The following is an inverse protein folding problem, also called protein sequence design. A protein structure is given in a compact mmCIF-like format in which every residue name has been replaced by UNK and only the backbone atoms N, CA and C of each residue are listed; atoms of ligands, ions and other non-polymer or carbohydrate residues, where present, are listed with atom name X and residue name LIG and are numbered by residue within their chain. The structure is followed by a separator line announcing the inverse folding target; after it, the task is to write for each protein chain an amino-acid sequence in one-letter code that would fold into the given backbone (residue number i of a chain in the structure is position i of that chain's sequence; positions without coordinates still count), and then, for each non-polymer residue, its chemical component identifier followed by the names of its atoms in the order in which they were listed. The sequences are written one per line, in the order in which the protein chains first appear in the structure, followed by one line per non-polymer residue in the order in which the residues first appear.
data_IF_225328583112
#
_entry.id   IF_225328583112
#
_cell.length_a   1.000
_cell.length_b   1.000
_cell.length_c   1.000
_cell.angle_alpha   90.00
_cell.angle_beta   90.00
_cell.angle_gamma   90.00
#
_symmetry.space_group_name_H-M   'P 1'
#
loop_
_entity.id
_entity.type
_entity.pdbx_description
1 polymer ?
#
# COMPACT_ATOMS: atom_id res chain seq x y z
N UNK A 1 23.54 6.72 -15.89
CA UNK A 1 23.49 7.83 -14.68
C UNK A 1 22.72 7.37 -13.55
N UNK A 2 23.80 8.01 -12.42
CA UNK A 2 23.16 7.61 -10.99
C UNK A 2 23.37 8.43 -9.90
N UNK A 3 23.21 9.07 -8.77
CA UNK A 3 23.40 10.43 -8.20
C UNK A 3 24.04 9.42 -6.82
N UNK A 4 25.40 10.42 -6.52
CA UNK A 4 25.51 10.63 -5.24
C UNK A 4 25.01 11.40 -4.37
N UNK A 5 23.95 12.64 -4.52
CA UNK A 5 23.52 13.43 -3.39
C UNK A 5 22.74 12.99 -2.64
N UNK A 6 22.84 13.09 -1.24
CA UNK A 6 21.73 12.89 -0.44
C UNK A 6 19.86 13.54 -0.88
N UNK A 7 20.15 14.18 -1.43
CA UNK A 7 19.41 14.88 -1.99
C UNK A 7 17.95 13.46 -2.64
N UNK A 8 18.80 12.56 -3.39
CA UNK A 8 18.21 11.48 -4.23
C UNK A 8 17.65 10.12 -2.64
N UNK A 9 18.39 10.35 -1.76
CA UNK A 9 18.01 9.39 -0.86
C UNK A 9 16.79 10.25 0.32
N UNK A 10 16.74 11.54 0.37
CA UNK A 10 15.74 11.94 0.70
C UNK A 10 14.67 12.01 0.04
N UNK A 11 14.15 12.13 -1.08
CA UNK A 11 13.83 12.06 -2.34
C UNK A 11 12.60 10.48 -2.42
N UNK A 12 13.52 9.07 -2.37
CA UNK A 12 12.90 8.08 -2.20
C UNK A 12 12.01 8.23 -0.68
N UNK A 13 12.62 8.97 -0.05
CA UNK A 13 11.93 8.97 1.67
C UNK A 13 10.54 9.98 1.42
N UNK A 14 10.12 10.56 0.44
CA UNK A 14 9.51 11.97 0.67
C UNK A 14 8.30 10.65 -0.81
N UNK A 15 8.70 10.07 -1.78
CA UNK A 15 8.13 9.06 -2.89
C UNK A 15 7.13 7.78 -2.38
N UNK A 16 8.24 7.70 -1.02
CA UNK A 16 7.04 6.79 0.08
C UNK A 16 6.18 7.11 0.88
N UNK A 17 6.56 8.38 1.62
CA UNK A 17 5.44 9.10 2.23
C UNK A 17 4.30 9.47 0.95
N UNK A 18 4.11 10.26 0.11
CA UNK A 18 3.14 10.55 -0.81
C UNK A 18 2.57 9.47 -1.03
N UNK A 19 2.99 7.64 -1.23
CA UNK A 19 2.22 6.64 -2.02
C UNK A 19 1.61 6.30 -0.70
N UNK A 20 1.92 6.52 0.32
CA UNK A 20 1.34 5.92 1.38
C UNK A 20 0.11 7.13 1.89
N UNK A 21 0.29 8.37 1.09
CA UNK A 21 -0.86 9.47 2.07
C UNK A 21 -2.10 8.69 1.05
N UNK A 22 -1.54 8.79 -0.26
CA UNK A 22 -2.62 8.76 -1.43
C UNK A 22 -3.19 7.30 -1.00
N UNK A 23 -1.99 6.18 -0.54
CA UNK A 23 -3.63 5.02 -0.10
C UNK A 23 -4.29 5.25 0.99
N UNK A 24 -4.75 6.58 1.74
CA UNK A 24 -5.15 6.70 3.07
C UNK A 24 -4.60 6.16 3.79
N UNK A 25 -3.52 6.53 4.55
CA UNK A 25 -2.57 6.09 5.35
C UNK A 25 -1.78 7.32 6.34
N UNK A 26 -2.67 8.25 5.86
CA UNK A 26 -1.60 9.76 6.56
C UNK A 26 -2.16 9.41 7.93
N UNK A 27 -1.11 9.97 8.50
CA UNK A 27 -0.73 9.73 10.14
C UNK A 27 -0.45 7.95 10.36
N UNK A 28 -0.57 7.28 9.60
CA UNK A 28 -0.77 6.02 10.05
C UNK A 28 0.59 5.25 9.86
N UNK A 29 1.40 5.74 9.71
CA UNK A 29 2.96 5.07 9.14
C UNK A 29 3.81 6.19 9.73
N UNK A 30 4.99 6.03 9.58
CA UNK A 30 6.34 6.76 9.69
C UNK A 30 7.90 5.84 8.54
N UNK A 31 8.47 6.43 8.02
CA UNK A 31 9.52 6.66 7.62
C UNK A 31 10.95 6.82 8.66
N UNK A 32 11.54 5.77 8.45
CA UNK A 32 12.35 6.11 9.79
C UNK A 32 13.66 5.54 8.68
N UNK A 33 14.53 6.29 9.02
CA UNK A 33 16.22 6.78 8.44
C UNK A 33 17.48 6.13 9.12
N UNK A 34 17.92 5.27 8.97
CA UNK A 34 19.59 4.97 9.99
C UNK A 34 20.52 4.99 8.64
N UNK A 35 21.68 5.21 9.41
CA UNK A 35 23.18 5.39 8.49
C UNK A 35 24.38 4.58 9.15
N UNK A 36 24.34 3.31 7.72
CA UNK A 36 26.15 2.83 7.85
C UNK A 36 27.14 3.56 8.23
N UNK A 37 27.53 4.46 7.65
CA UNK A 37 28.84 5.45 8.32
C UNK A 37 28.14 5.81 9.85
N UNK A 38 27.61 6.11 10.11
CA UNK A 38 27.34 6.48 11.77
C UNK A 38 27.39 4.88 12.03
N UNK A 39 26.74 4.05 12.08
CA UNK A 39 26.96 2.80 13.05
C UNK A 39 28.19 2.20 12.98
N UNK A 40 29.36 2.50 11.43
CA UNK A 40 30.52 2.16 11.61
C UNK A 40 31.63 2.67 11.91
N UNK A 41 31.09 4.26 12.13
CA UNK A 41 31.36 4.92 13.49
C UNK A 41 31.78 5.54 15.00
N UNK A 42 30.59 4.56 14.84
CA UNK A 42 29.85 3.87 16.44
C UNK A 42 30.60 2.58 17.29
N UNK A 43 31.11 1.83 16.07
CA UNK A 43 31.82 0.85 16.19
C UNK A 43 33.86 0.65 16.29
N UNK A 44 33.78 1.85 15.25
CA UNK A 44 35.68 2.35 15.69
C UNK A 44 35.76 2.98 16.85
N UNK A 45 34.54 3.89 17.21
CA UNK A 45 34.65 4.59 18.94
C UNK A 45 34.55 3.62 19.95
N UNK A 46 33.68 2.39 19.93
CA UNK A 46 33.33 1.43 20.66
C UNK A 46 34.99 0.62 20.73
N UNK A 47 36.23 0.62 19.71
CA UNK A 47 36.85 0.30 20.15
C UNK A 47 37.03 -1.01 19.07
N UNK A 48 35.90 -1.58 18.48
CA UNK A 48 35.59 -2.74 17.63
C UNK A 48 36.35 -2.87 16.81
N UNK A 49 37.24 -4.14 16.16
CA UNK A 49 38.19 -3.69 14.67
C UNK A 49 37.44 -3.78 13.89
N UNK A 50 37.67 -3.27 12.94
CA UNK A 50 36.06 -3.04 11.45
C UNK A 50 37.59 -2.98 10.29
N UNK A 51 37.20 -4.04 10.07
CA UNK A 51 38.30 -4.89 9.07
C UNK A 51 37.46 -5.16 7.34
N UNK A 52 37.82 -4.85 6.11
CA UNK A 52 36.86 -5.44 5.27
C UNK A 52 36.02 -6.45 5.76
N UNK A 53 34.37 -6.67 5.69
CA UNK A 53 33.95 -7.86 5.79
C UNK A 53 34.36 -8.31 7.35
N UNK A 54 34.12 -7.72 8.07
CA UNK A 54 33.92 -7.86 10.21
C UNK A 54 32.85 -8.67 10.08
N UNK A 55 33.01 -9.57 10.78
CA UNK A 55 31.99 -10.78 11.29
C UNK A 55 31.59 -10.60 12.34
N UNK A 56 31.88 -9.35 13.08
CA UNK A 56 32.08 -8.65 14.27
C UNK A 56 30.68 -7.88 14.06
N UNK A 57 30.84 -6.61 13.03
CA UNK A 57 29.99 -5.42 12.62
C UNK A 57 29.40 -6.60 12.09
N UNK A 58 28.95 -7.34 11.33
CA UNK A 58 27.69 -8.24 10.55
C UNK A 58 26.79 -8.83 11.69
N UNK A 59 27.33 -9.31 12.67
CA UNK A 59 26.86 -9.62 14.08
C UNK A 59 26.27 -8.69 14.82
N UNK A 60 26.45 -7.51 14.91
CA UNK A 60 26.28 -6.62 15.74
C UNK A 60 25.04 -5.72 14.76
N UNK A 61 25.38 -5.67 13.50
CA UNK A 61 24.08 -5.63 12.90
C UNK A 61 22.51 -6.22 13.14
N UNK A 62 23.40 -7.61 12.50
CA UNK A 62 22.18 -8.64 12.48
C UNK A 62 21.62 -8.82 14.53
N UNK A 63 22.58 -8.15 15.22
CA UNK A 63 21.81 -8.37 16.85
C UNK A 63 20.89 -7.27 16.61
N UNK A 64 20.88 -6.14 16.01
CA UNK A 64 20.40 -4.52 16.16
C UNK A 64 18.80 -4.85 15.17
N UNK A 65 18.95 -5.53 13.74
CA UNK A 65 17.89 -6.10 12.89
C UNK A 65 16.77 -6.43 13.56
N UNK A 66 17.19 -7.28 15.12
CA UNK A 66 16.09 -7.46 15.84
C UNK A 66 15.81 -6.79 16.90
N UNK A 67 15.89 -5.85 17.10
CA UNK A 67 14.89 -4.41 18.30
C UNK A 67 13.71 -4.71 18.10
N UNK A 68 13.10 -4.93 16.91
CA UNK A 68 11.88 -4.42 17.05
C UNK A 68 11.10 -5.42 17.52
N UNK A 69 11.85 -6.98 17.73
CA UNK A 69 11.03 -8.21 18.33
C UNK A 69 11.50 -7.95 19.43
N UNK A 70 12.61 -7.52 20.03
CA UNK A 70 13.40 -8.32 21.10
C UNK A 70 13.31 -6.85 21.97
N UNK A 71 13.68 -5.61 21.87
CA UNK A 71 13.49 -4.87 23.03
C UNK A 71 15.25 -4.55 22.75
N UNK A 72 15.32 -3.98 23.74
CA UNK A 72 17.00 -3.03 24.04
C UNK A 72 17.24 -4.28 25.16
N UNK A 73 16.48 -4.92 26.03
CA UNK A 73 17.32 -6.05 26.69
C UNK A 73 17.79 -6.84 25.84
N UNK A 74 16.97 -7.43 25.11
CA UNK A 74 17.09 -8.80 24.13
C UNK A 74 18.52 -8.44 23.27
N UNK A 75 18.35 -7.59 22.75
CA UNK A 75 19.99 -6.53 21.71
C UNK A 75 20.69 -6.30 22.76
N UNK A 76 20.89 -5.98 24.09
CA UNK A 76 22.27 -6.40 24.86
C UNK A 76 22.40 -7.66 25.09
N UNK A 77 21.63 -8.46 25.39
CA UNK A 77 21.95 -9.84 25.45
C UNK A 77 22.67 -10.33 24.11
N UNK A 78 22.29 -10.06 23.21
CA UNK A 78 22.59 -10.28 21.79
C UNK A 78 24.10 -9.36 21.56
N UNK A 79 24.23 -8.43 21.69
CA UNK A 79 25.55 -7.79 21.47
C UNK A 79 26.63 -8.48 21.94
N UNK A 80 26.51 -8.88 23.31
CA UNK A 80 27.62 -9.86 24.21
C UNK A 80 27.56 -11.23 24.03
N UNK A 81 27.31 -12.05 24.62
CA UNK A 81 27.23 -13.26 24.73
C UNK A 81 26.44 -14.13 24.12
N UNK A 82 24.85 -13.72 23.97
CA UNK A 82 24.02 -14.25 23.51
C UNK A 82 22.85 -14.62 24.25
N UNK A 83 21.72 -15.04 24.31
CA UNK A 83 20.34 -15.31 24.92
C UNK A 83 19.97 -16.68 24.47
N UNK A 84 19.50 -17.03 25.68
CA UNK A 84 18.29 -18.15 25.17
C UNK A 84 17.18 -17.71 25.36
N UNK A 85 15.97 -18.13 24.70
CA UNK A 85 14.53 -18.10 24.17
C UNK A 85 13.57 -18.95 25.25
N UNK A 86 12.75 -18.64 25.26
CA UNK A 86 11.40 -19.46 26.07
C UNK A 86 11.58 -21.42 25.21
N UNK A 87 11.85 -21.56 24.23
CA UNK A 87 11.98 -22.75 23.46
C UNK A 87 13.09 -23.42 24.16
N UNK A 88 14.09 -22.68 24.96
CA UNK A 88 15.48 -23.14 25.07
C UNK A 88 16.56 -23.01 23.84
N UNK A 89 16.15 -22.21 22.48
CA UNK A 89 17.21 -22.26 21.77
C UNK A 89 18.34 -20.85 22.30
N UNK A 90 19.33 -21.59 22.26
CA UNK A 90 20.70 -20.24 22.35
C UNK A 90 20.86 -19.72 21.38
N UNK A 91 20.65 -18.55 20.95
CA UNK A 91 21.41 -17.46 20.16
C UNK A 91 22.85 -16.72 20.62
N UNK A 92 23.82 -17.53 19.75
CA UNK A 92 25.14 -17.35 19.89
C UNK A 92 24.64 -15.22 19.45
N UNK A 93 25.67 -14.49 20.92
CA UNK A 93 25.73 -13.00 20.13
C UNK A 93 27.11 -12.51 19.49
N UNK A 94 27.56 -11.15 19.53
CA UNK A 94 28.53 -10.93 18.47
C UNK A 94 29.72 -10.21 19.33
N UNK A 95 29.76 -10.86 20.95
CA UNK A 95 30.54 -11.13 21.54
C UNK A 95 31.74 -9.88 22.14
N UNK A 96 31.09 -8.52 22.46
CA UNK A 96 31.37 -6.98 22.31
C UNK A 96 31.27 -7.24 24.10
N UNK A 97 32.40 -6.58 24.59
CA UNK A 97 32.49 -6.42 26.16
C UNK A 97 31.72 -5.47 26.80
N UNK A 98 31.62 -5.40 27.74
CA UNK A 98 30.35 -4.43 28.63
C UNK A 98 30.26 -3.19 28.09
N UNK A 99 31.70 -2.70 27.97
CA UNK A 99 31.91 -1.46 27.78
C UNK A 99 31.46 -0.76 26.10
N UNK A 100 32.21 -1.61 25.46
CA UNK A 100 32.03 -1.57 23.95
C UNK A 100 30.50 -1.60 23.58
N UNK A 101 29.66 -2.72 24.29
CA UNK A 101 28.01 -2.40 24.43
C UNK A 101 27.43 -1.25 24.90
N UNK A 102 27.97 -0.86 25.80
CA UNK A 102 27.44 0.35 26.16
C UNK A 102 27.46 1.58 25.37
N UNK A 103 28.37 1.98 24.40
CA UNK A 103 28.36 2.49 23.20
C UNK A 103 27.36 2.11 22.40
N UNK A 104 27.33 1.07 21.94
CA UNK A 104 25.91 0.76 21.01
C UNK A 104 24.84 0.76 21.57
N UNK A 105 25.09 0.78 22.89
CA UNK A 105 23.35 0.78 23.51
C UNK A 105 22.99 2.50 23.79
N UNK A 106 24.05 3.25 23.39
CA UNK A 106 24.36 4.86 23.63
C UNK A 106 23.60 5.22 22.04
N UNK A 107 23.97 4.51 21.14
CA UNK A 107 23.83 4.99 19.34
C UNK A 107 22.23 4.97 19.86
N UNK A 108 21.99 3.25 20.14
CA UNK A 108 19.93 3.44 20.07
C UNK A 108 19.38 3.55 20.92
N UNK A 109 19.62 4.34 21.75
CA UNK A 109 19.13 5.25 22.40
C UNK A 109 18.82 7.19 21.98
N UNK A 110 20.03 7.09 21.07
CA UNK A 110 20.34 8.46 20.34
C UNK A 110 18.71 9.11 19.34
N UNK A 111 17.65 7.79 19.46
CA UNK A 111 16.32 8.33 19.03
C UNK A 111 15.87 9.93 20.05
N UNK A 112 15.32 10.76 19.46
CA UNK A 112 14.72 11.82 19.63
C UNK A 112 13.56 12.39 19.16
N UNK A 113 13.41 13.55 19.53
CA UNK A 113 12.29 14.32 19.29
C UNK A 113 12.19 15.12 18.10
N UNK A 114 13.22 15.70 17.64
CA UNK A 114 13.42 16.29 16.18
C UNK A 114 14.52 15.38 15.58
N UNK A 115 14.78 15.23 13.90
CA UNK A 115 15.59 15.25 13.22
C UNK A 115 17.35 15.75 13.92
N UNK A 116 17.27 17.23 14.09
CA UNK A 116 18.48 17.59 14.39
C UNK A 116 19.28 17.46 15.98
N UNK A 117 18.54 16.71 17.08
CA UNK A 117 18.85 16.76 17.77
C UNK A 117 19.10 15.16 17.88
N UNK A 118 18.46 14.31 17.03
CA UNK A 118 19.46 12.75 16.37
C UNK A 118 20.65 13.10 15.89
N UNK A 119 20.94 14.11 15.24
CA UNK A 119 22.09 14.30 14.63
C UNK A 119 23.14 14.90 15.99
N UNK A 120 22.81 15.94 16.65
CA UNK A 120 23.67 16.35 17.70
C UNK A 120 24.20 14.79 18.65
N UNK A 121 22.90 14.15 18.85
CA UNK A 121 23.82 12.95 19.76
C UNK A 121 24.36 12.14 19.13
N UNK A 122 23.98 11.67 18.34
CA UNK A 122 24.88 10.89 17.10
C UNK A 122 26.36 11.68 16.55
N UNK A 123 26.76 12.92 16.62
CA UNK A 123 27.44 13.11 16.72
C UNK A 123 28.52 13.57 17.89
N UNK A 124 28.32 13.67 18.88
CA UNK A 124 28.40 12.98 20.46
C UNK A 124 29.36 11.52 20.34
N UNK A 125 28.53 10.87 19.57
CA UNK A 125 28.27 9.47 20.16
C UNK A 125 29.62 8.69 19.18
N UNK A 126 29.75 9.38 17.89
CA UNK A 126 30.73 9.05 17.45
C UNK A 126 32.39 9.62 17.17
N UNK A 127 32.03 10.65 17.83
CA UNK A 127 33.29 11.68 18.36
C UNK A 127 34.01 11.91 17.19
N UNK A 128 35.47 11.46 17.09
CA UNK A 128 36.36 11.38 16.42
C UNK A 128 36.60 11.17 14.83
N UNK A 129 35.37 10.05 14.86
CA UNK A 129 35.61 8.86 14.00
C UNK A 129 35.16 9.79 12.55
N UNK A 130 36.04 9.54 11.55
CA UNK A 130 35.62 10.43 10.63
C UNK A 130 34.50 9.95 9.63
N UNK A 131 34.13 8.33 9.42
CA UNK A 131 33.02 7.63 9.05
C UNK A 131 32.06 7.87 9.46
N UNK A 132 31.82 7.98 11.04
CA UNK A 132 30.55 8.67 11.57
C UNK A 132 30.10 9.59 11.59
N UNK A 133 31.11 10.88 11.55
CA UNK A 133 31.00 12.06 11.52
C UNK A 133 30.61 12.36 10.23
N UNK A 134 30.85 11.73 9.06
CA UNK A 134 30.41 11.62 7.86
C UNK A 134 29.22 11.10 7.74
N UNK A 135 28.60 10.30 8.19
CA UNK A 135 26.94 9.67 8.04
C UNK A 135 26.13 10.79 9.00
N UNK A 136 26.77 11.53 10.08
CA UNK A 136 26.09 12.08 10.82
C UNK A 136 25.68 13.36 9.79
N UNK A 137 26.97 13.73 8.76
CA UNK A 137 27.13 15.00 7.70
C UNK A 137 25.87 14.58 6.83
N UNK A 138 25.54 13.39 6.15
CA UNK A 138 24.56 12.68 5.22
C UNK A 138 23.61 13.00 5.62
N UNK A 139 23.06 12.33 7.22
CA UNK A 139 21.67 12.93 7.99
C UNK A 139 21.19 14.27 7.84
N UNK A 140 22.29 15.38 8.16
CA UNK A 140 21.99 16.53 8.47
C UNK A 140 21.55 17.51 6.65
N UNK A 141 22.14 16.54 5.67
CA UNK A 141 22.06 17.26 4.18
C UNK A 141 20.19 16.35 3.94
N UNK A 142 19.80 15.80 4.17
CA UNK A 142 18.77 14.91 4.33
C UNK A 142 17.87 15.77 4.98
N UNK A 143 18.06 15.76 6.26
CA UNK A 143 16.97 16.64 7.35
C UNK A 143 17.15 18.09 6.58
N UNK A 144 17.86 18.84 5.94
CA UNK A 144 17.83 20.55 5.11
C UNK A 144 16.82 19.61 4.11
N UNK A 145 17.29 18.75 3.07
CA UNK A 145 16.10 18.08 1.99
C UNK A 145 15.05 18.24 2.61
N UNK A 146 14.68 17.71 3.57
CA UNK A 146 13.51 17.38 3.88
C UNK A 146 12.30 18.02 4.42
N UNK A 147 13.19 19.27 5.64
CA UNK A 147 12.37 20.32 5.66
C UNK A 147 11.73 21.26 4.85
N UNK A 148 13.08 21.66 3.84
CA UNK A 148 12.37 22.19 2.56
C UNK A 148 11.36 21.57 1.65
N UNK A 149 11.23 20.36 1.74
CA UNK A 149 10.03 19.55 1.09
C UNK A 149 8.88 19.97 1.83
N UNK A 150 8.89 19.66 2.95
CA UNK A 150 7.32 20.25 3.82
C UNK A 150 6.93 18.50 4.40
N UNK A 151 8.31 18.06 4.81
CA UNK A 151 8.01 16.45 5.42
C UNK A 151 8.51 16.63 7.01
N UNK A 152 7.74 16.29 7.82
CA UNK A 152 7.93 16.85 8.95
C UNK A 152 8.36 15.90 9.66
N UNK A 153 8.90 15.53 10.76
CA UNK A 153 9.01 14.37 12.08
C UNK A 153 7.46 13.47 12.36
N UNK A 154 6.44 13.88 11.94
CA UNK A 154 5.27 12.61 12.05
C UNK A 154 5.63 12.05 10.58
N UNK A 155 6.21 11.93 9.70
CA UNK A 155 6.15 11.33 8.15
C UNK A 155 7.50 10.69 8.24
N UNK A 156 8.67 11.71 8.42
CA UNK A 156 9.95 11.42 8.57
C UNK A 156 11.11 11.11 9.76
N UNK A 157 11.17 10.33 10.07
CA UNK A 157 12.57 9.99 11.49
C UNK A 157 13.51 9.75 11.04
N UNK A 158 14.71 9.96 12.24
CA UNK A 158 15.93 9.89 12.05
C UNK A 158 15.96 8.35 13.16
N UNK A 159 16.13 7.32 12.95
CA UNK A 159 16.24 6.28 13.90
C UNK A 159 17.53 5.10 14.14
N UNK A 160 18.37 5.35 14.88
CA UNK A 160 19.35 4.81 15.25
C UNK A 160 19.19 2.85 15.10
N UNK A 161 18.10 2.30 15.51
CA UNK A 161 17.53 1.22 15.54
C UNK A 161 17.14 0.46 13.79
N UNK A 162 17.35 0.64 12.94
CA UNK A 162 16.95 1.18 11.95
C UNK A 162 18.91 0.91 10.51
N UNK A 163 19.27 -0.53 11.26
CA UNK A 163 19.84 -0.84 10.47
C UNK A 163 20.10 -2.51 9.79
N UNK A 164 19.54 -2.33 8.28
CA UNK A 164 18.40 -3.35 7.39
C UNK A 164 20.19 -3.89 7.23
N UNK A 165 19.11 -5.68 7.37
CA UNK A 165 20.67 -6.80 7.76
C UNK A 165 21.27 -7.53 5.94
N UNK A 166 20.70 -6.72 5.10
CA UNK A 166 21.87 -6.87 3.95
C UNK A 166 22.93 -5.97 3.65
N UNK A 167 23.82 -6.78 3.28
CA UNK A 167 25.28 -6.56 3.38
C UNK A 167 25.56 -5.29 2.18
N UNK A 168 24.80 -5.06 1.56
CA UNK A 168 25.54 -4.20 0.16
C UNK A 168 24.72 -2.53 0.48
N UNK A 169 24.25 -2.35 1.34
CA UNK A 169 23.90 -0.85 2.02
C UNK A 169 25.23 -0.44 1.79
N UNK A 170 25.54 0.98 1.88
CA UNK A 170 26.42 1.76 1.79
C UNK A 170 26.66 2.82 2.41
N UNK A 171 25.47 3.39 2.87
CA UNK A 171 25.21 4.60 3.39
C UNK A 171 23.80 4.80 4.37
N UNK A 172 22.98 6.25 4.01
CA UNK A 172 21.96 5.80 4.86
C UNK A 172 20.79 4.69 3.72
N UNK A 173 19.87 4.15 5.11
CA UNK A 173 19.05 2.87 4.92
C UNK A 173 17.49 3.47 5.54
N UNK A 174 16.49 2.97 5.04
CA UNK A 174 15.28 3.60 4.93
C UNK A 174 14.32 2.05 5.33
N UNK A 175 13.14 2.58 5.98
CA UNK A 175 12.40 1.89 6.65
C UNK A 175 11.47 2.24 7.01
N UNK A 176 10.16 2.27 6.55
CA UNK A 176 8.30 2.64 6.45
C UNK A 176 7.87 1.90 6.88
N UNK A 177 7.28 2.06 8.24
CA UNK A 177 6.48 0.48 9.56
C UNK A 177 5.14 1.39 9.57
N UNK A 178 4.21 0.95 9.36
CA UNK A 178 2.52 1.09 9.49
C UNK A 178 2.90 1.16 11.34
N UNK A 179 2.46 1.92 11.76
CA UNK A 179 1.54 2.16 13.02
C UNK A 179 0.58 1.58 13.15
N UNK A 180 0.41 0.45 14.17
CA UNK A 180 -1.08 0.05 15.08
C UNK A 180 -1.01 -0.28 16.03
N UNK A 181 -2.68 -0.11 16.74
CA UNK A 181 -2.32 -0.33 18.54
C UNK A 181 -3.47 -1.48 18.03
N UNK A 182 -3.06 -2.74 18.29
CA UNK A 182 -4.08 -3.71 19.18
C UNK A 182 -4.29 -3.72 20.41
N UNK A 183 -4.92 -4.85 20.64
CA UNK A 183 -5.34 -5.64 21.77
C UNK A 183 -4.34 -5.43 23.11
N UNK A 184 -2.75 -5.78 22.70
CA UNK A 184 -1.48 -5.99 23.40
C UNK A 184 -0.60 -4.47 23.26
N UNK A 185 -1.68 -3.29 23.07
CA UNK A 185 -0.96 -2.11 22.61
C UNK A 185 -0.59 -1.99 21.34
N UNK A 186 0.58 -0.46 21.23
CA UNK A 186 0.63 -0.18 20.03
C UNK A 186 2.27 -1.44 19.34
N UNK A 187 1.88 -1.50 17.98
CA UNK A 187 3.31 -2.17 17.45
C UNK A 187 3.09 -2.03 15.93
N UNK A 188 4.54 -1.61 15.58
CA UNK A 188 4.79 -1.21 13.85
C UNK A 188 4.93 -2.76 13.59
N UNK A 189 4.60 -2.46 11.77
CA UNK A 189 4.89 -3.74 10.83
C UNK A 189 5.52 -2.58 9.75
N UNK A 190 7.36 -3.53 9.16
CA UNK A 190 7.31 -2.50 8.15
C UNK A 190 6.96 -3.31 6.87
N UNK A 191 6.48 -2.27 6.21
CA UNK A 191 5.94 -2.35 4.97
C UNK A 191 6.77 -1.86 3.54
N UNK A 192 7.63 -0.96 4.02
CA UNK A 192 8.86 -0.90 2.83
C UNK A 192 10.04 -0.97 3.42
N UNK A 193 11.14 -1.12 2.46
CA UNK A 193 12.74 -0.96 2.82
C UNK A 193 13.21 -0.47 1.85
N UNK A 194 14.58 0.18 1.93
CA UNK A 194 15.38 0.82 1.26
C UNK A 194 16.86 1.25 1.81
N UNK A 195 17.60 1.98 0.60
CA UNK A 195 18.38 2.36 0.91
C UNK A 195 19.61 2.83 -0.05
N UNK A 196 20.71 3.04 0.58
CA UNK A 196 22.03 3.34 -0.64
C UNK A 196 22.74 2.71 -0.66
N UNK A 197 23.15 2.33 -2.09
CA UNK A 197 23.98 0.57 -2.41
C UNK A 197 24.65 1.11 -3.38
N UNK A 198 25.78 1.72 -3.24
CA UNK A 198 26.71 1.95 -4.51
C UNK A 198 27.56 1.24 -5.20
N UNK A 199 27.89 0.28 -4.00
CA UNK A 199 28.70 -0.76 -4.80
C UNK A 199 28.19 -1.65 -5.19
N UNK A 200 26.69 -2.01 -5.69
CA UNK A 200 26.03 -2.99 -6.22
C UNK A 200 26.39 -3.15 -7.78
N UNK A 201 25.98 -2.12 -7.91
CA UNK A 201 26.55 -2.79 -9.37
C UNK A 201 27.79 -2.19 -10.57
N UNK A 202 28.60 -1.99 -9.36
CA UNK A 202 30.03 -1.92 -9.37
C UNK A 202 30.75 -3.63 -9.19
N UNK A 203 29.93 -4.16 -8.21
CA UNK A 203 30.22 -5.41 -8.48
C UNK A 203 29.97 -6.68 -9.62
N UNK A 204 28.87 -6.31 -10.70
CA UNK A 204 28.57 -6.61 -11.91
C UNK A 204 29.12 -5.94 -13.31
N UNK A 205 29.58 -4.89 -13.06
CA UNK A 205 30.19 -4.18 -14.55
C UNK A 205 30.96 -3.91 -13.98
N UNK A 206 31.97 -3.65 -13.08
CA UNK A 206 33.01 -2.88 -12.85
C UNK A 206 32.86 -1.18 -13.09
N UNK A 207 31.39 -0.68 -13.25
CA UNK A 207 31.50 0.76 -13.14
C UNK A 207 31.01 1.08 -11.34
N UNK A 208 31.27 2.11 -11.39
CA UNK A 208 30.77 2.74 -9.75
C UNK A 208 29.50 3.70 -10.53
N UNK A 209 28.66 2.53 -9.77
CA UNK A 209 27.46 3.83 -9.84
C UNK A 209 26.49 4.05 -8.85
N UNK A 210 26.98 4.91 -8.35
CA UNK A 210 26.12 5.29 -7.15
C UNK A 210 24.58 5.23 -7.11
N UNK A 211 23.81 4.82 -6.24
CA UNK A 211 22.50 3.85 -6.26
C UNK A 211 21.58 4.00 -4.79
N UNK A 212 20.47 4.76 -5.22
CA UNK A 212 19.48 4.22 -3.58
C UNK A 212 18.19 4.59 -4.66
N UNK A 213 17.42 3.34 -3.76
CA UNK A 213 15.95 3.24 -4.01
C UNK A 213 15.31 2.44 -2.78
N UNK A 214 14.01 1.99 -2.81
CA UNK A 214 13.49 1.67 -2.41
C UNK A 214 12.33 0.36 -2.74
N UNK A 215 11.68 -0.50 -1.74
CA UNK A 215 10.55 -1.40 -2.39
C UNK A 215 9.51 -1.50 -1.19
N UNK A 216 8.08 -1.58 -1.88
CA UNK A 216 7.11 -1.89 -0.98
C UNK A 216 6.50 -3.31 -1.37
N UNK A 217 6.06 -3.43 -0.14
CA UNK A 217 6.23 -5.09 0.02
C UNK A 217 4.47 -5.03 -0.41
N UNK A 218 3.97 -5.06 -1.48
CA UNK A 218 2.60 -5.45 -2.00
C UNK A 218 1.63 -6.03 -1.37
N UNK A 219 1.90 -7.15 -0.97
CA UNK A 219 1.11 -8.27 -0.30
C UNK A 219 0.43 -7.25 0.90
N UNK A 220 1.48 -7.60 1.60
CA UNK A 220 1.15 -6.70 3.41
C UNK A 220 0.32 -5.79 3.35
N UNK A 221 0.71 -5.15 2.39
CA UNK A 221 -0.08 -3.45 2.05
C UNK A 221 -1.22 -3.48 1.38
N UNK A 222 -1.85 -4.56 1.13
CA UNK A 222 -2.80 -5.48 0.63
C UNK A 222 -3.73 -5.53 1.49
N UNK A 223 -3.19 -6.66 2.43
CA UNK A 223 -4.05 -7.10 3.36
C UNK A 223 -4.16 -6.03 4.37
N UNK A 224 -3.25 -4.93 4.91
CA UNK A 224 -3.92 -4.24 5.90
C UNK A 224 -4.71 -3.20 5.13
N UNK A 225 -5.06 -2.89 3.71
CA UNK A 225 -5.62 -1.99 3.33
C UNK A 225 -6.96 -2.69 2.97
N UNK A 226 -6.82 -4.03 2.72
CA UNK A 226 -8.60 -4.87 3.03
C UNK A 226 -8.90 -4.92 4.49
N UNK A 227 -7.98 -5.38 5.78
CA UNK A 227 -8.96 -5.08 6.81
C UNK A 227 -8.55 -3.89 7.48
N UNK A 228 -8.47 -2.29 6.79
CA UNK A 228 -9.13 -1.03 6.76
C UNK A 228 -10.20 -0.72 5.89
N UNK A 229 -10.87 -1.80 5.40
CA UNK A 229 -12.18 -1.56 4.24
C UNK A 229 -11.58 -0.20 3.59
N UNK A 230 -10.56 -0.12 3.13
CA UNK A 230 -9.89 0.89 2.10
C UNK A 230 -9.31 0.58 0.44
N UNK A 231 -9.47 -0.58 0.56
CA UNK A 231 -9.60 -1.45 -0.84
C UNK A 231 -11.17 -1.57 -0.79
N UNK A 232 -11.45 -0.39 -1.87
CA UNK A 232 -12.82 -0.44 -2.52
C UNK A 232 -13.16 -1.66 -2.83
N UNK A 233 -14.32 -2.11 -2.28
CA UNK A 233 -15.06 -3.71 -2.85
C UNK A 233 -15.23 -3.65 -4.21
N UNK A 234 -14.12 -3.67 -5.05
CA UNK A 234 -14.09 -3.92 -6.37
C UNK A 234 -14.79 -2.92 -7.18
N UNK A 235 -13.53 -2.10 -8.34
CA UNK A 235 -13.96 -1.50 -9.23
C UNK A 235 -13.38 -2.15 -10.27
N UNK A 236 -13.17 -3.25 -10.65
CA UNK A 236 -13.35 -3.55 -12.16
C UNK A 236 -14.58 -3.17 -12.49
N UNK A 237 -14.82 -2.27 -13.57
CA UNK A 237 -16.43 -1.60 -13.70
C UNK A 237 -17.01 -2.54 -14.39
N UNK A 238 -18.06 -3.32 -13.67
CA UNK A 238 -18.59 -4.20 -14.36
C UNK A 238 -19.76 -4.29 -15.30
N UNK A 239 -20.34 -4.96 -16.16
CA UNK A 239 -21.16 -4.75 -16.43
C UNK A 239 -22.03 -3.88 -16.12
N UNK A 240 -22.80 -2.51 -16.95
CA UNK A 240 -23.65 -1.60 -16.75
C UNK A 240 -24.97 -2.15 -17.02
N UNK A 241 -25.53 -3.20 -18.11
CA UNK A 241 -26.42 -3.64 -19.13
C UNK A 241 -26.15 -4.81 -18.62
N UNK A 242 -27.07 -5.89 -18.45
CA UNK A 242 -27.83 -6.91 -18.58
C UNK A 242 -28.45 -7.39 -19.86
N UNK A 243 -28.08 -7.79 -21.00
CA UNK A 243 -29.55 -7.99 -21.97
C UNK A 243 -29.48 -9.69 -21.86
N UNK A 244 -30.93 -9.71 -21.37
CA UNK A 244 -31.53 -10.88 -20.89
C UNK A 244 -31.75 -11.54 -21.91
N UNK A 245 -32.17 -13.47 -21.47
CA UNK A 245 -32.74 -14.28 -22.98
C UNK A 245 -33.60 -14.31 -22.67
N UNK A 246 -35.02 -14.57 -23.49
CA UNK A 246 -36.48 -14.06 -23.45
C UNK A 246 -36.86 -16.06 -24.00
N UNK A 247 -36.28 -15.82 -25.13
CA UNK A 247 -36.40 -16.97 -25.95
C UNK A 247 -35.13 -17.25 -26.97
N UNK A 248 -35.18 -18.87 -27.07
CA UNK A 248 -33.91 -19.02 -27.62
C UNK A 248 -33.82 -18.92 -29.05
N UNK A 249 -35.16 -19.06 -29.80
CA UNK A 249 -34.88 -18.45 -30.90
C UNK A 249 -34.34 -17.30 -31.51
N UNK A 250 -34.42 -16.21 -30.17
CA UNK A 250 -33.74 -14.64 -30.69
C UNK A 250 -32.58 -14.64 -30.10
N UNK A 251 -32.08 -15.27 -29.80
CA UNK A 251 -30.45 -15.52 -29.45
C UNK A 251 -29.52 -14.60 -30.27
N UNK A 252 -29.79 -14.28 -31.70
CA UNK A 252 -29.05 -13.76 -32.26
C UNK A 252 -29.18 -12.20 -32.20
N UNK A 253 -30.57 -12.36 -31.89
CA UNK A 253 -30.74 -10.32 -31.45
C UNK A 253 -30.39 -10.06 -30.49
N UNK A 254 -30.48 -10.88 -29.34
CA UNK A 254 -29.56 -10.38 -28.33
C UNK A 254 -28.18 -10.18 -28.22
N UNK A 255 -27.42 -10.79 -28.51
CA UNK A 255 -25.95 -11.14 -29.47
C UNK A 255 -26.10 -9.61 -29.52
N UNK A 256 -26.51 -9.14 -31.07
CA UNK A 256 -26.55 -7.80 -32.15
C UNK A 256 -26.83 -6.69 -30.92
N UNK A 257 -27.84 -6.66 -30.04
CA UNK A 257 -28.15 -5.53 -29.12
C UNK A 257 -26.83 -5.43 -28.28
N UNK A 258 -26.35 -6.76 -27.36
CA UNK A 258 -25.02 -6.03 -26.55
C UNK A 258 -23.97 -5.86 -27.42
N UNK A 259 -23.93 -6.50 -28.37
CA UNK A 259 -22.48 -5.72 -29.42
C UNK A 259 -23.05 -4.11 -29.64
N UNK A 260 -23.86 -3.50 -29.87
CA UNK A 260 -24.65 -2.33 -30.35
C UNK A 260 -24.52 -1.57 -29.20
N UNK A 261 -24.86 -2.04 -27.80
CA UNK A 261 -24.23 -1.35 -26.69
C UNK A 261 -23.03 -1.04 -26.48
N UNK A 262 -22.29 -2.39 -26.57
CA UNK A 262 -20.83 -2.02 -26.69
C UNK A 262 -20.02 -1.10 -27.28
N UNK A 263 -20.52 -1.23 -28.70
CA UNK A 263 -19.77 -0.04 -29.77
C UNK A 263 -20.29 1.12 -29.55
N UNK A 264 -21.41 1.34 -28.84
CA UNK A 264 -21.55 2.78 -28.27
C UNK A 264 -21.07 3.03 -26.56
N UNK A 265 -19.72 2.24 -26.27
CA UNK A 265 -18.94 2.31 -25.20
C UNK A 265 -19.96 2.03 -23.92
N UNK A 266 -21.05 1.38 -24.01
CA UNK A 266 -21.72 0.75 -22.73
C UNK A 266 -21.34 -0.45 -22.50
N UNK A 267 -20.85 -1.05 -21.48
CA UNK A 267 -20.20 -2.06 -20.78
C UNK A 267 -21.60 -2.88 -20.53
N UNK A 268 -22.05 -3.82 -21.70
CA UNK A 268 -23.27 -5.03 -21.92
C UNK A 268 -22.65 -6.25 -21.41
N UNK A 269 -23.34 -7.28 -21.23
CA UNK A 269 -23.28 -8.47 -20.83
C UNK A 269 -24.29 -8.97 -21.66
N UNK A 270 -24.22 -10.40 -22.24
CA UNK A 270 -25.72 -11.07 -22.77
C UNK A 270 -25.83 -12.64 -21.64
N UNK A 271 -26.75 -12.63 -20.75
CA UNK A 271 -27.07 -13.59 -20.09
C UNK A 271 -27.16 -15.10 -21.17
N UNK A 272 -26.10 -15.69 -20.67
CA UNK A 272 -25.65 -16.89 -21.53
C UNK A 272 -26.11 -18.16 -20.85
N UNK A 273 -26.81 -18.15 -19.40
CA UNK A 273 -27.24 -19.01 -18.81
C UNK A 273 -28.19 -19.76 -19.07
N UNK A 274 -29.16 -20.47 -18.62
CA UNK A 274 -30.39 -21.03 -18.17
C UNK A 274 -31.55 -20.32 -17.47
N UNK A 275 -32.35 -20.08 -17.62
CA UNK A 275 -33.72 -19.80 -16.60
C UNK A 275 -34.84 -19.06 -16.69
N UNK A 276 -35.33 -18.74 -16.01
CA UNK A 276 -36.69 -17.86 -16.27
C UNK A 276 -35.98 -16.23 -15.49
N UNK A 277 -36.78 -15.67 -16.69
CA UNK A 277 -36.32 -14.10 -16.44
C UNK A 277 -36.00 -13.83 -14.80
N UNK A 278 -36.41 -14.49 -13.81
CA UNK A 278 -36.54 -14.15 -12.72
C UNK A 278 -35.10 -14.52 -12.13
N UNK A 279 -34.51 -15.95 -12.74
CA UNK A 279 -33.32 -15.89 -12.29
C UNK A 279 -31.92 -15.09 -12.72
N UNK A 280 -32.36 -14.64 -14.27
CA UNK A 280 -31.33 -13.48 -15.22
C UNK A 280 -31.63 -12.38 -13.75
N UNK A 281 -32.57 -11.82 -13.52
CA UNK A 281 -32.08 -10.88 -12.64
C UNK A 281 -31.59 -10.70 -11.77
N UNK A 282 -32.05 -12.37 -11.04
CA UNK A 282 -30.83 -12.15 -9.99
C UNK A 282 -29.52 -12.47 -9.80
N UNK A 283 -29.37 -12.81 -11.33
CA UNK A 283 -27.91 -12.80 -11.55
C UNK A 283 -27.42 -11.48 -11.86
N UNK A 284 -28.20 -10.89 -12.46
CA UNK A 284 -27.71 -9.13 -12.42
C UNK A 284 -27.35 -8.41 -11.31
N UNK A 285 -28.43 -8.63 -10.21
CA UNK A 285 -28.36 -8.35 -9.22
C UNK A 285 -27.12 -8.62 -8.16
N UNK A 286 -26.72 -10.21 -8.03
CA UNK A 286 -25.77 -10.32 -7.72
C UNK A 286 -24.14 -9.96 -7.95
N UNK A 287 -24.23 -9.61 -9.36
CA UNK A 287 -22.88 -9.06 -9.95
C UNK A 287 -23.04 -7.76 -9.74
N UNK A 288 -23.95 -7.18 -9.30
CA UNK A 288 -24.05 -5.31 -8.99
C UNK A 288 -24.59 -4.53 -10.48
N UNK A 289 -25.25 -5.55 -11.37
CA UNK A 289 -25.20 -4.95 -12.91
C UNK A 289 -26.78 -3.72 -12.61
N UNK A 290 -26.49 -2.77 -13.23
CA UNK A 290 -27.80 -1.95 -12.80
C UNK A 290 -28.89 -1.62 -13.25
N UNK A 291 -28.90 -2.24 -14.59
CA UNK A 291 -30.05 -2.28 -15.86
C UNK A 291 -30.27 -3.49 -16.29
N UNK A 292 -31.27 -3.99 -17.03
CA UNK A 292 -31.40 -4.96 -17.47
C UNK A 292 -32.30 -4.46 -18.82
N UNK A 293 -31.96 -5.09 -20.03
CA UNK A 293 -32.36 -5.30 -21.25
C UNK A 293 -33.56 -6.36 -21.33
N UNK A 294 -34.91 -6.38 -21.90
CA UNK A 294 -36.03 -7.12 -22.13
C UNK A 294 -36.78 -7.37 -22.92
N UNK A 295 -36.72 -8.44 -23.70
CA UNK A 295 -37.55 -8.37 -24.97
C UNK A 295 -38.09 -9.78 -25.58
N UNK A 296 -39.52 -10.27 -25.55
CA UNK A 296 -39.84 -11.12 -26.04
C UNK A 296 -40.17 -11.31 -27.05
N UNK A 297 -41.00 -12.17 -27.95
CA UNK A 297 -41.40 -12.72 -29.67
C UNK A 297 -42.25 -11.16 -29.53
N UNK A 298 -43.15 -10.70 -28.48
CA UNK A 298 -44.49 -9.55 -28.57
C UNK A 298 -43.24 -8.50 -28.97
N UNK A 299 -42.29 -8.55 -28.47
CA UNK A 299 -41.90 -6.88 -28.15
C UNK A 299 -40.84 -6.81 -29.26
N UNK A 300 -40.47 -7.38 -30.06
CA UNK A 300 -39.76 -7.67 -31.33
C UNK A 300 -40.73 -7.61 -32.11
N UNK A 301 -41.90 -8.29 -32.31
CA UNK A 301 -42.91 -7.88 -33.47
C UNK A 301 -42.94 -6.44 -33.68
N UNK A 302 -43.49 -5.62 -32.34
CA UNK A 302 -43.64 -4.13 -32.48
C UNK A 302 -41.96 -3.51 -32.28
N UNK A 303 -41.35 -3.34 -32.40
CA UNK A 303 -40.62 -2.98 -32.66
C UNK A 303 -39.82 -2.03 -31.08
N UNK A 304 -40.35 -2.78 -30.40
CA UNK A 304 -39.79 -2.27 -29.11
C UNK A 304 -39.08 -3.36 -27.92
N UNK A 305 -38.65 -2.79 -26.74
CA UNK A 305 -37.62 -3.62 -26.29
C UNK A 305 -38.07 -2.53 -24.48
N UNK A 306 -38.02 -3.25 -23.85
CA UNK A 306 -38.17 -3.11 -22.22
C UNK A 306 -36.62 -2.72 -21.52
N UNK A 307 -37.08 -2.18 -20.90
CA UNK A 307 -35.29 -0.96 -20.01
C UNK A 307 -35.61 -1.35 -18.67
N UNK A 308 -35.52 -2.22 -17.43
CA UNK A 308 -35.64 -2.41 -16.39
C UNK A 308 -34.47 -1.72 -15.59
N UNK A 309 -34.62 -0.70 -14.54
CA UNK A 309 -33.34 -0.21 -13.27
C UNK A 309 -33.76 -1.28 -12.32
N UNK A 310 -32.64 -1.68 -12.52
CA UNK A 310 -32.59 -2.44 -10.79
C UNK A 310 -32.30 -2.30 -9.83
N UNK A 311 -31.60 -0.46 -9.71
CA UNK A 311 -31.63 0.34 -8.46
C UNK A 311 -32.61 0.51 -7.98
N UNK A 312 -33.68 0.99 -8.56
CA UNK A 312 -34.99 1.82 -8.65
C UNK A 312 -35.62 0.43 -7.58
N UNK A 313 -35.55 0.07 -8.81
CA UNK A 313 -36.02 -1.78 -7.64
C UNK A 313 -36.30 -1.92 -6.36
N UNK A 314 -34.91 -1.96 -6.16
CA UNK A 314 -34.10 -2.37 -4.84
C UNK A 314 -34.80 -1.13 -4.05
N UNK A 315 -34.79 0.06 -4.33
CA UNK A 315 -35.04 1.50 -3.46
C UNK A 315 -36.60 1.45 -2.65
N UNK A 316 -37.40 1.22 -4.46
CA UNK A 316 -39.03 0.99 -3.96
C UNK A 316 -38.97 -0.52 -3.29
N UNK A 317 -38.74 -1.21 -2.97
CA UNK A 317 -38.67 -2.70 -2.36
C UNK A 317 -38.17 -2.57 -0.98
N UNK A 318 -37.48 -1.84 -0.31
CA UNK A 318 -37.31 -1.34 0.92
C UNK A 318 -37.90 -0.02 1.34
N UNK A 319 -39.05 0.50 0.73
CA UNK A 319 -39.85 1.67 1.38
C UNK A 319 -41.67 0.90 1.29
N UNK A 320 -41.76 -0.03 1.00
CA UNK A 320 -42.88 -0.77 1.30
C UNK A 320 -43.38 -1.92 1.85
N UNK A 321 -44.30 -2.02 2.69
CA UNK A 321 -44.35 -3.42 3.50
C UNK A 321 -46.12 -4.35 2.61
N UNK A 322 -46.77 -3.23 2.30
CA UNK A 322 -47.88 -4.14 1.35
C UNK A 322 -48.55 -3.26 0.17
N UNK A 323 -48.41 -4.45 -0.71
CA UNK A 323 -49.80 -4.20 -1.77
C UNK A 323 -49.52 -3.40 -2.86
N UNK A 324 -48.63 -3.17 -4.23
CA UNK A 324 -49.23 -2.95 -5.50
C UNK A 324 -47.97 -3.51 -6.22
N UNK A 325 -47.95 -4.94 -6.71
CA UNK A 325 -47.21 -5.26 -7.63
C UNK A 325 -47.41 -4.36 -9.10
N UNK A 326 -48.62 -3.67 -9.28
CA UNK A 326 -48.82 -2.77 -10.26
C UNK A 326 -47.78 -1.58 -10.19
N UNK A 327 -47.62 -1.23 -9.13
CA UNK A 327 -47.05 0.40 -8.93
C UNK A 327 -45.23 -0.21 -9.15
N UNK A 328 -45.09 -1.11 -9.05
CA UNK A 328 -43.34 -1.65 -8.97
C UNK A 328 -42.79 -1.73 -10.97
N UNK A 329 -44.16 -2.37 -11.59
CA UNK A 329 -43.46 -2.12 -12.69
C UNK A 329 -43.38 -0.98 -13.66
N UNK A 330 -44.53 -0.31 -13.79
CA UNK A 330 -43.97 0.71 -14.60
C UNK A 330 -42.89 1.93 -13.89
N UNK A 331 -42.84 2.00 -12.43
CA UNK A 331 -41.98 3.01 -12.05
C UNK A 331 -40.27 2.47 -12.38
N UNK A 332 -40.15 1.43 -12.85
CA UNK A 332 -39.05 0.77 -12.61
C UNK A 332 -38.94 -0.10 -14.40
N UNK A 333 -39.66 0.21 -14.77
CA UNK A 333 -39.82 -0.42 -16.39
C UNK A 333 -39.78 0.20 -17.38
N UNK A 334 -39.09 0.21 -18.19
CA UNK A 334 -39.80 1.74 -19.78
C UNK A 334 -39.49 0.31 -20.64
N UNK A 335 -40.68 0.37 -21.36
CA UNK A 335 -40.61 0.15 -22.80
C UNK A 335 -40.50 1.14 -24.00
N UNK A 336 -39.25 1.33 -24.60
CA UNK A 336 -38.82 2.15 -25.75
C UNK A 336 -38.91 1.39 -27.08
N UNK A 337 -38.68 2.32 -27.92
CA UNK A 337 -38.40 1.77 -29.43
C UNK A 337 -37.55 1.39 -29.74
N UNK A 338 -37.49 0.17 -30.43
CA UNK A 338 -35.50 -0.75 -30.51
C UNK A 338 -34.61 0.25 -31.03
N UNK A 339 -35.08 1.52 -32.14
CA UNK A 339 -33.71 2.33 -32.40
C UNK A 339 -33.28 2.67 -31.22
N UNK A 340 -33.72 3.71 -30.36
CA UNK A 340 -33.54 4.21 -29.11
C UNK A 340 -33.24 3.52 -27.79
N UNK A 341 -32.68 2.22 -27.81
CA UNK A 341 -32.45 1.53 -26.71
C UNK A 341 -31.18 1.95 -26.00
N UNK A 342 -30.31 2.18 -26.95
CA UNK A 342 -29.36 2.82 -26.79
C UNK A 342 -28.64 3.54 -26.09
N UNK A 343 -29.80 4.82 -26.81
CA UNK A 343 -29.92 6.39 -26.32
C UNK A 343 -30.33 6.63 -24.78
N UNK A 344 -30.94 5.90 -24.86
CA UNK A 344 -32.15 5.67 -23.43
C UNK A 344 -31.57 4.87 -22.32
N UNK A 345 -30.61 3.91 -22.53
CA UNK A 345 -29.74 3.53 -21.71
C UNK A 345 -28.40 4.63 -21.17
N UNK A 346 -27.79 5.21 -22.24
CA UNK A 346 -26.77 6.05 -22.40
C UNK A 346 -27.66 6.99 -21.06
N UNK A 347 -29.07 7.92 -21.31
CA UNK A 347 -29.38 8.52 -20.47
C UNK A 347 -29.65 8.19 -18.91
N UNK A 348 -29.72 6.72 -18.50
CA UNK A 348 -30.45 6.14 -17.32
C UNK A 348 -28.77 5.60 -16.53
N UNK A 349 -28.02 5.70 -17.63
CA UNK A 349 -26.48 5.67 -16.31
C UNK A 349 -25.59 6.81 -16.54
N UNK A 350 -26.02 7.92 -17.34
CA UNK A 350 -25.68 9.29 -16.77
C UNK A 350 -26.58 9.57 -15.74
N UNK A 351 -28.10 9.58 -15.72
CA UNK A 351 -28.30 10.40 -14.83
C UNK A 351 -28.38 9.21 -13.38
N UNK A 352 -27.51 9.16 -13.00
CA UNK A 352 -27.80 7.88 -11.35
C UNK A 352 -27.94 8.72 -10.04
N UNK A 353 -28.74 8.69 -9.08
CA UNK A 353 -29.47 8.99 -8.03
C UNK A 353 -28.66 10.11 -6.92
N UNK A 354 -28.61 11.21 -7.75
CA UNK A 354 -28.81 12.69 -7.55
C UNK A 354 -29.29 14.07 -7.86
N UNK A 355 -30.35 13.66 -9.01
CA UNK A 355 -30.76 15.06 -9.11
C UNK A 355 -32.29 14.91 -9.39
N UNK A 356 -32.65 14.80 -7.96
CA UNK A 356 -34.33 15.51 -8.38
C UNK A 356 -33.87 16.36 -7.42
N UNK A 357 -34.25 17.85 -8.11
CA UNK A 357 -34.43 19.27 -7.60
C UNK A 357 -35.73 19.16 -7.08
N UNK A 358 -35.73 19.49 -5.33
CA UNK A 358 -36.59 19.55 -4.47
C UNK A 358 -37.36 20.86 -5.28
N UNK A 359 -38.14 21.80 -5.17
CA UNK A 359 -38.66 22.99 -5.75
C UNK A 359 -38.41 23.83 -4.39
#
# INVERSE_FOLDING_TARGET
MGSARMAADAEICCVLCDAFEELGLAGKFVVRIGNRHVLNGVLETAGVEMEPDSVTATRVMRCIDKFDRLGMEGVVKLLRQGRMDESGDFTEGAGLTDMQADVVVEYLNAAGRSRRDVCEALRGIVGESQEGNRGVDELAEIDEFLTAAGYDENKVVFDPTVVRGLTYYTGPVFEASLLQTGSAGQYSMSIAGGGRYDSLVERFTGQKVPATGASIGIDRLVDVLKGRGQLAQNSTAGPQVLVTQMDKKLANEYVRWTFELRRAGIRAELYLGSGSIGKQLKYADQRGIPLAVIAGEDELEHGTVSIKDLRRGKEVASKVAERSEWLKHEQTQQTVPRGEMVERIAGLLAGGPDQEATP
#
